data_IF_825546101038
#
_entry.id   IF_825546101038
#
_cell.length_a   1.000
_cell.length_b   1.000
_cell.length_c   1.000
_cell.angle_alpha   90.00
_cell.angle_beta   90.00
_cell.angle_gamma   90.00
#
_symmetry.space_group_name_H-M   'P 1'
#
loop_
_entity.id
_entity.type
_entity.pdbx_description
1 polymer ?
#
# COMPACT_ATOMS: atom_id res chain seq x y z
N UNK A 1 20.64 -25.58 29.76
CA UNK A 1 21.42 -25.11 28.55
C UNK A 1 20.36 -24.38 27.57
N UNK A 2 19.58 -24.07 27.34
CA UNK A 2 18.68 -23.12 26.93
C UNK A 2 18.25 -21.99 27.44
N UNK A 3 18.79 -21.45 28.56
CA UNK A 3 18.70 -19.71 29.26
C UNK A 3 19.27 -19.51 29.20
N UNK A 4 20.66 -19.40 28.47
CA UNK A 4 21.57 -18.96 28.09
C UNK A 4 22.05 -18.20 26.83
N UNK A 5 21.12 -19.15 26.31
CA UNK A 5 21.00 -18.83 24.88
C UNK A 5 20.32 -17.72 24.51
N UNK A 6 19.03 -17.90 25.17
CA UNK A 6 18.04 -16.44 24.56
C UNK A 6 18.14 -15.02 24.85
N UNK A 7 19.29 -14.85 25.93
CA UNK A 7 19.55 -13.44 26.20
C UNK A 7 20.61 -13.06 25.36
N UNK A 8 21.59 -13.90 25.18
CA UNK A 8 22.74 -13.43 24.17
C UNK A 8 22.02 -13.05 22.62
N UNK A 9 20.87 -13.70 22.00
CA UNK A 9 20.14 -13.55 20.62
C UNK A 9 19.05 -12.47 20.78
N UNK A 10 18.60 -11.78 21.76
CA UNK A 10 18.17 -10.93 22.46
C UNK A 10 19.05 -9.58 21.82
N UNK A 11 20.57 -9.58 22.81
CA UNK A 11 21.17 -8.60 22.45
C UNK A 11 21.73 -8.38 21.39
N UNK A 12 21.97 -9.37 20.53
CA UNK A 12 22.70 -9.43 19.39
C UNK A 12 21.52 -8.68 18.47
N UNK A 13 20.30 -9.20 17.94
CA UNK A 13 19.48 -8.87 17.85
C UNK A 13 19.01 -7.10 17.94
N UNK A 14 19.23 -6.61 19.32
CA UNK A 14 18.78 -5.22 19.48
C UNK A 14 20.60 -4.55 19.12
N UNK A 15 21.44 -4.95 19.16
CA UNK A 15 22.71 -4.52 18.52
C UNK A 15 23.00 -4.52 17.25
N UNK A 16 22.01 -5.24 16.23
CA UNK A 16 21.80 -5.32 15.17
C UNK A 16 21.19 -3.59 14.78
N UNK A 17 19.60 -3.75 15.34
CA UNK A 17 18.89 -3.11 15.25
C UNK A 17 19.62 -1.33 15.60
N UNK A 18 20.02 -1.38 16.30
CA UNK A 18 20.90 -0.52 16.98
C UNK A 18 22.04 0.66 15.78
N UNK A 19 22.81 -0.44 15.57
CA UNK A 19 23.81 -0.45 14.11
C UNK A 19 23.46 0.10 12.82
N UNK A 20 22.25 -0.57 13.03
CA UNK A 20 21.35 -0.47 10.94
C UNK A 20 21.73 -1.17 10.47
N UNK A 21 22.12 -2.27 11.00
CA UNK A 21 22.35 -3.79 10.70
C UNK A 21 20.86 -4.61 9.82
N UNK A 22 20.74 -4.83 8.77
CA UNK A 22 19.57 -5.83 8.26
C UNK A 22 19.52 -6.50 8.81
N UNK A 23 18.31 -7.42 9.57
CA UNK A 23 17.84 -8.60 9.75
C UNK A 23 17.14 -9.28 8.89
N UNK A 24 18.18 -10.38 8.27
CA UNK A 24 17.84 -11.15 6.97
C UNK A 24 17.24 -12.55 7.59
N UNK A 25 16.75 -13.33 6.74
CA UNK A 25 15.86 -14.71 7.04
C UNK A 25 16.25 -15.64 8.03
N UNK A 26 17.43 -16.07 7.84
CA UNK A 26 18.45 -16.70 8.42
C UNK A 26 18.76 -16.18 9.78
N UNK A 27 18.17 -15.06 10.50
CA UNK A 27 18.99 -14.53 11.27
C UNK A 27 17.70 -14.51 12.44
N UNK A 28 18.09 -15.30 13.94
CA UNK A 28 17.24 -14.87 14.62
C UNK A 28 16.74 -13.77 15.22
N UNK A 29 14.82 -13.45 15.53
CA UNK A 29 14.36 -12.71 15.92
C UNK A 29 13.08 -12.94 16.64
N UNK A 30 12.64 -12.10 17.71
CA UNK A 30 11.86 -11.91 18.35
C UNK A 30 10.50 -12.58 17.81
N UNK A 31 9.58 -13.13 18.24
CA UNK A 31 8.75 -13.64 17.96
C UNK A 31 7.66 -12.24 17.81
N UNK A 32 7.72 -11.57 18.21
CA UNK A 32 6.78 -10.22 18.32
C UNK A 32 7.16 -9.78 17.27
N UNK A 33 8.65 -9.55 16.84
CA UNK A 33 9.00 -8.57 15.45
C UNK A 33 8.52 -9.19 14.66
N UNK A 34 8.66 -11.14 13.89
CA UNK A 34 8.21 -11.48 13.17
C UNK A 34 6.65 -11.45 12.87
N UNK A 35 5.77 -11.01 14.10
CA UNK A 35 4.28 -11.21 14.36
C UNK A 35 4.00 -9.84 13.30
N UNK A 36 4.81 -8.48 13.50
CA UNK A 36 4.38 -7.26 13.73
C UNK A 36 5.26 -7.35 11.92
N UNK A 37 6.27 -7.84 11.20
CA UNK A 37 6.17 -7.93 9.70
C UNK A 37 5.29 -8.57 8.92
N UNK A 38 5.41 -9.92 9.42
CA UNK A 38 4.15 -10.28 8.58
C UNK A 38 2.92 -9.74 8.49
N UNK A 39 2.20 -9.10 9.54
CA UNK A 39 1.14 -8.21 9.64
C UNK A 39 1.38 -6.86 8.92
N UNK A 40 2.30 -6.18 9.04
CA UNK A 40 2.25 -5.09 7.83
C UNK A 40 2.79 -5.15 6.60
N UNK A 41 3.71 -6.40 6.30
CA UNK A 41 3.79 -6.76 5.09
C UNK A 41 2.46 -7.44 4.14
N UNK A 42 1.79 -8.53 4.87
CA UNK A 42 1.06 -8.55 4.36
C UNK A 42 -0.19 -7.83 4.01
N UNK A 43 -0.44 -7.02 5.11
CA UNK A 43 -1.80 -5.77 4.94
C UNK A 43 -0.95 -4.72 3.40
N UNK A 44 0.20 -4.53 3.61
CA UNK A 44 0.86 -4.05 2.07
C UNK A 44 0.52 -4.68 1.07
N UNK A 45 1.05 -5.84 0.72
CA UNK A 45 0.65 -6.86 -0.19
C UNK A 45 -0.73 -6.95 -0.29
N UNK A 46 -1.78 -7.15 0.07
CA UNK A 46 -2.53 -7.06 0.34
C UNK A 46 -3.67 -5.95 -0.69
N UNK A 47 -3.13 -4.75 -0.04
CA UNK A 47 -3.65 -3.69 -0.27
C UNK A 47 -3.08 -3.18 -2.03
N UNK A 48 -1.74 -3.52 -2.48
CA UNK A 48 -1.32 -3.36 -3.67
C UNK A 48 -2.61 -4.57 -4.85
N UNK A 49 -2.56 -5.80 -4.17
CA UNK A 49 -3.96 -6.64 -5.00
C UNK A 49 -5.45 -6.17 -5.19
N UNK A 50 -5.97 -5.89 -3.90
CA UNK A 50 -7.50 -5.04 -4.08
C UNK A 50 -6.67 -3.68 -4.61
N UNK A 51 -5.98 -2.94 -4.67
CA UNK A 51 -6.03 -1.60 -5.01
C UNK A 51 -6.00 -2.09 -6.90
N UNK A 52 -5.51 -3.02 -7.34
CA UNK A 52 -5.63 -3.09 -8.89
C UNK A 52 -7.29 -2.78 -9.59
N UNK A 53 -8.20 -3.25 -8.73
CA UNK A 53 -9.54 -3.68 -8.81
C UNK A 53 -10.13 -1.88 -9.14
N UNK A 54 -9.58 -1.07 -8.82
CA UNK A 54 -10.50 0.35 -8.64
C UNK A 54 -10.06 0.91 -10.39
N UNK A 55 -8.73 1.09 -9.97
CA UNK A 55 -8.17 1.33 -11.57
C UNK A 55 -8.38 0.33 -12.97
N UNK A 56 -8.43 -1.33 -12.50
CA UNK A 56 -8.25 -2.23 -13.59
C UNK A 56 -9.69 -2.01 -14.29
N UNK A 57 -10.99 -1.91 -13.62
CA UNK A 57 -11.97 -1.91 -14.21
C UNK A 57 -12.38 -0.65 -15.13
N UNK A 58 -11.12 0.40 -15.02
CA UNK A 58 -11.08 1.65 -16.18
C UNK A 58 -10.20 1.17 -17.28
N UNK A 59 -8.97 0.56 -16.93
CA UNK A 59 -8.84 0.34 -18.32
C UNK A 59 -9.06 -0.09 -20.03
N UNK A 60 -10.56 -0.16 -20.08
CA UNK A 60 -11.65 -0.74 -21.32
C UNK A 60 -11.73 1.14 -21.08
N UNK A 61 -12.00 1.61 -20.32
CA UNK A 61 -12.97 2.88 -20.46
C UNK A 61 -12.08 3.91 -20.22
N UNK A 62 -11.00 4.33 -20.27
CA UNK A 62 -9.83 4.98 -20.44
C UNK A 62 -9.83 5.81 -21.88
N UNK A 63 -9.61 7.29 -21.72
CA UNK A 63 -10.10 8.22 -22.59
C UNK A 63 -9.32 8.00 -23.84
N UNK A 64 -8.66 7.44 -24.52
CA UNK A 64 -7.47 6.95 -25.51
C UNK A 64 -6.43 6.35 -25.45
N UNK A 65 -6.22 5.54 -25.97
CA UNK A 65 -5.70 4.67 -26.59
C UNK A 65 -4.18 4.26 -25.61
N UNK A 66 -3.72 5.71 -25.78
CA UNK A 66 -2.44 6.45 -24.76
C UNK A 66 -2.60 5.92 -23.47
N UNK A 67 -3.61 6.40 -22.72
CA UNK A 67 -4.28 6.05 -21.27
C UNK A 67 -4.68 5.01 -20.89
N UNK A 68 -5.28 4.05 -21.95
CA UNK A 68 -5.36 2.87 -21.49
C UNK A 68 -3.81 2.04 -21.51
N UNK A 69 -3.13 2.37 -22.48
CA UNK A 69 -1.31 1.38 -22.60
C UNK A 69 -1.15 2.22 -20.64
N UNK A 70 -1.35 3.34 -20.45
CA UNK A 70 -0.59 3.95 -19.17
C UNK A 70 -1.16 2.91 -18.07
N UNK A 71 -2.74 2.75 -17.91
CA UNK A 71 -3.33 2.10 -16.84
C UNK A 71 -3.46 0.90 -16.64
N UNK A 72 -2.89 0.29 -17.79
CA UNK A 72 -2.70 -1.42 -17.84
C UNK A 72 -1.26 -1.87 -17.34
N UNK A 73 -0.26 -0.86 -17.88
CA UNK A 73 1.35 -1.31 -17.07
C UNK A 73 0.94 -0.75 -16.15
N UNK A 74 0.54 0.57 -15.15
CA UNK A 74 0.47 0.89 -13.85
C UNK A 74 -0.39 -0.62 -13.17
N UNK A 75 -1.25 -1.31 -13.52
CA UNK A 75 -2.37 -1.88 -12.95
C UNK A 75 -1.20 -3.14 -13.17
N UNK A 76 -0.54 -3.82 -14.24
CA UNK A 76 0.47 -4.59 -13.91
C UNK A 76 1.58 -4.57 -13.09
N UNK A 77 2.35 -3.27 -12.79
CA UNK A 77 2.97 -2.73 -11.90
C UNK A 77 2.66 -3.33 -10.39
N UNK A 78 1.23 -2.73 -9.91
CA UNK A 78 0.38 -3.21 -8.60
C UNK A 78 0.54 -4.57 -8.45
N UNK A 79 0.54 -5.58 -9.59
CA UNK A 79 0.39 -6.87 -9.12
C UNK A 79 1.52 -7.32 -9.30
N UNK A 80 2.75 -6.72 -9.74
CA UNK A 80 4.09 -7.04 -9.45
C UNK A 80 4.39 -6.53 -8.28
N UNK A 81 4.10 -5.90 -7.43
CA UNK A 81 4.69 -5.17 -6.00
C UNK A 81 3.94 -6.23 -5.12
N UNK A 82 2.59 -6.78 -5.29
CA UNK A 82 1.82 -7.37 -4.43
C UNK A 82 2.68 -9.25 -4.63
N UNK A 83 3.07 -9.40 -5.15
CA UNK A 83 4.30 -10.49 -5.67
C UNK A 83 5.47 -10.33 -4.64
N UNK A 84 6.27 -9.34 -4.88
CA UNK A 84 7.26 -9.18 -4.01
C UNK A 84 6.86 -9.23 -2.55
N UNK A 85 5.78 -8.43 -2.34
CA UNK A 85 5.79 -8.43 -0.90
C UNK A 85 5.47 -9.87 -0.15
N UNK A 86 4.31 -10.74 -0.81
CA UNK A 86 4.00 -11.84 -0.53
C UNK A 86 5.31 -12.56 -0.46
N UNK A 87 6.49 -12.86 -1.70
CA UNK A 87 7.53 -13.43 -1.83
C UNK A 87 8.65 -12.89 -0.33
N UNK A 88 8.30 -11.85 0.09
CA UNK A 88 9.07 -11.19 1.30
C UNK A 88 8.40 -11.76 2.62
N UNK A 89 6.96 -11.74 2.52
CA UNK A 89 7.16 -11.84 3.97
C UNK A 89 6.54 -13.63 4.02
N UNK A 90 6.40 -14.55 3.17
CA UNK A 90 6.98 -15.96 2.80
C UNK A 90 7.97 -16.31 3.65
N UNK A 91 9.30 -15.29 3.45
CA UNK A 91 10.54 -15.49 4.29
C UNK A 91 10.44 -15.39 5.69
N UNK A 92 9.22 -15.37 6.11
CA UNK A 92 8.98 -14.91 7.71
C UNK A 92 8.59 -16.69 8.43
N UNK A 93 8.04 -17.39 7.01
CA UNK A 93 7.69 -19.19 7.81
C UNK A 93 6.54 -18.66 7.54
N UNK A 94 5.19 -18.02 6.87
CA UNK A 94 4.07 -17.96 6.58
C UNK A 94 3.89 -18.47 4.88
N UNK A 95 3.26 -19.02 4.53
CA UNK A 95 2.79 -19.18 3.31
C UNK A 95 1.78 -18.34 2.62
N UNK A 96 2.10 -18.30 0.90
CA UNK A 96 0.68 -17.09 0.66
C UNK A 96 -0.31 -17.65 0.60
N UNK A 97 -0.48 -18.97 0.60
CA UNK A 97 -1.91 -19.45 0.21
C UNK A 97 -2.24 -19.20 2.19
N UNK A 98 -2.00 -19.37 3.06
CA UNK A 98 -2.23 -18.18 4.26
C UNK A 98 -3.26 -17.56 4.21
N UNK A 99 -1.72 -16.65 3.91
CA UNK A 99 -2.12 -15.16 3.74
C UNK A 99 -3.32 -14.53 2.75
N UNK A 100 -3.55 -15.07 1.60
CA UNK A 100 -4.74 -14.70 1.11
C UNK A 100 -5.73 -16.16 1.45
N UNK A 101 -5.74 -16.75 1.87
CA UNK A 101 -6.83 -17.16 2.76
C UNK A 101 -7.50 -16.21 3.87
N UNK A 102 -6.24 -15.65 4.61
CA UNK A 102 -6.60 -14.82 5.78
C UNK A 102 -7.39 -13.67 5.03
N UNK A 103 -7.02 -13.08 4.40
CA UNK A 103 -7.76 -11.73 3.00
C UNK A 103 -9.06 -11.88 2.53
N UNK A 104 -9.55 -13.56 2.47
CA UNK A 104 -10.89 -13.68 1.90
C UNK A 104 -11.57 -13.95 2.90
N UNK A 105 -11.14 -14.43 4.09
CA UNK A 105 -12.04 -14.92 4.99
C UNK A 105 -12.36 -13.30 5.97
N UNK A 106 -11.49 -12.04 5.58
CA UNK A 106 -11.49 -10.86 6.01
C UNK A 106 -10.91 -10.47 7.23
N UNK A 107 -10.26 -11.76 7.78
CA UNK A 107 -9.17 -11.79 8.76
C UNK A 107 -8.25 -11.30 9.07
N UNK A 108 -7.43 -10.78 7.24
CA UNK A 108 -6.55 -9.49 7.19
C UNK A 108 -7.10 -8.08 6.44
N UNK A 109 -6.59 -7.52 6.67
CA UNK A 109 -6.67 -5.90 6.32
C UNK A 109 -6.08 -5.75 5.17
N UNK A 110 -6.73 -4.76 4.53
CA UNK A 110 -6.00 -3.96 3.34
C UNK A 110 -6.11 -2.28 3.85
N UNK A 111 -5.54 -1.13 2.87
CA UNK A 111 -6.17 -0.01 2.85
C UNK A 111 -6.55 0.72 2.77
N UNK A 112 -7.53 1.16 3.88
CA UNK A 112 -9.08 1.54 3.62
C UNK A 112 -9.37 2.14 2.28
N UNK A 113 -8.76 3.35 2.01
CA UNK A 113 -8.90 4.01 0.62
C UNK A 113 -8.96 3.28 -0.51
N UNK A 114 -9.00 1.90 -0.90
CA UNK A 114 -9.44 0.96 -1.45
C UNK A 114 -10.99 0.71 -1.62
N UNK A 115 -11.65 0.78 -0.67
CA UNK A 115 -12.99 1.19 -0.60
C UNK A 115 -13.91 2.47 -0.83
N UNK A 116 -13.43 2.99 -1.11
CA UNK A 116 -13.98 4.66 -1.99
C UNK A 116 -14.55 3.76 -3.06
N UNK A 117 -15.41 4.43 -3.62
CA UNK A 117 -15.59 4.67 -5.11
C UNK A 117 -15.14 5.01 -6.38
N UNK A 118 -14.72 4.64 -7.21
CA UNK A 118 -14.38 5.22 -8.53
C UNK A 118 -15.02 5.28 -9.47
N UNK A 119 -16.08 6.29 -9.39
CA UNK A 119 -17.26 6.95 -10.50
C UNK A 119 -16.56 7.91 -11.81
N UNK A 120 -15.52 8.04 -12.13
CA UNK A 120 -15.12 9.44 -13.01
C UNK A 120 -13.47 9.23 -13.03
N UNK A 121 -13.09 9.32 -14.32
CA UNK A 121 -12.12 9.19 -15.02
C UNK A 121 -11.02 10.56 -14.11
N UNK A 122 -11.49 11.29 -13.46
CA UNK A 122 -11.08 12.35 -12.21
C UNK A 122 -10.72 11.24 -11.32
N UNK A 123 -11.12 10.05 -10.90
CA UNK A 123 -11.14 9.55 -9.82
C UNK A 123 -9.81 8.55 -10.00
N UNK A 124 -9.40 7.85 -11.09
CA UNK A 124 -8.34 7.44 -11.99
C UNK A 124 -7.11 8.07 -11.96
N UNK A 125 -7.30 9.49 -11.75
CA UNK A 125 -6.12 10.48 -11.75
C UNK A 125 -5.98 10.61 -10.10
N UNK A 126 -7.34 11.25 -9.24
CA UNK A 126 -6.51 10.81 -7.76
C UNK A 126 -6.40 9.96 -6.88
N UNK A 127 -6.30 8.55 -7.86
CA UNK A 127 -5.80 7.68 -6.85
C UNK A 127 -3.80 7.66 -6.94
N UNK A 128 -3.76 7.82 -8.74
CA UNK A 128 -2.81 7.96 -8.95
C UNK A 128 -1.94 9.11 -8.19
N UNK A 129 -2.44 9.71 -8.14
CA UNK A 129 -1.97 11.48 -7.50
C UNK A 129 -2.01 11.44 -5.58
N UNK A 130 -3.60 11.13 -5.41
CA UNK A 130 -2.91 11.25 -3.56
C UNK A 130 -2.77 9.91 -3.60
N UNK A 131 -3.27 8.87 -4.17
CA UNK A 131 -2.94 7.57 -3.07
C UNK A 131 -1.47 7.07 -3.38
N UNK A 132 -1.11 6.86 -4.32
CA UNK A 132 0.35 6.66 -4.61
C UNK A 132 0.71 7.84 -4.11
N UNK A 133 0.65 8.73 -4.12
CA UNK A 133 1.70 9.78 -3.55
C UNK A 133 1.67 9.87 -1.79
N UNK A 134 0.44 9.25 -1.35
CA UNK A 134 0.46 9.04 0.06
C UNK A 134 1.72 7.85 0.21
N UNK A 135 1.28 6.29 -0.55
CA UNK A 135 1.98 5.54 -0.78
C UNK A 135 3.33 5.54 -0.48
N UNK A 136 3.84 6.29 -1.63
CA UNK A 136 5.51 6.99 -1.66
C UNK A 136 5.71 7.37 -0.36
N UNK A 137 4.93 8.51 0.32
CA UNK A 137 5.54 8.82 1.30
C UNK A 137 5.72 8.20 2.09
N UNK A 138 4.81 7.29 2.83
CA UNK A 138 5.33 5.81 3.40
C UNK A 138 6.61 5.21 2.80
N UNK A 139 6.39 4.41 2.21
CA UNK A 139 7.22 3.66 1.48
C UNK A 139 8.55 4.25 1.58
N UNK A 140 8.92 5.13 1.10
CA UNK A 140 10.47 5.68 0.80
C UNK A 140 11.12 5.44 2.52
N UNK A 141 10.09 5.54 3.31
CA UNK A 141 10.87 5.63 4.67
C UNK A 141 10.71 4.10 5.22
N UNK A 142 10.40 3.34 4.30
CA UNK A 142 10.42 2.00 4.41
C UNK A 142 11.87 1.14 3.68
N UNK A 143 12.45 2.06 2.84
CA UNK A 143 13.27 1.73 2.17
C UNK A 143 14.66 1.32 3.19
N UNK A 144 14.46 1.68 4.03
CA UNK A 144 15.47 1.52 5.44
C UNK A 144 14.38 1.09 6.67
N UNK A 145 13.79 0.28 6.22
CA UNK A 145 13.30 -0.92 7.41
C UNK A 145 14.23 -1.41 7.49
N UNK A 146 14.19 -2.32 9.06
CA UNK A 146 15.50 -3.48 9.81
C UNK A 146 15.33 -4.45 9.53
N UNK A 147 14.49 -4.65 8.26
CA UNK A 147 13.60 -6.39 7.30
C UNK A 147 14.57 -6.52 6.30
N UNK A 148 15.76 -6.68 5.77
CA UNK A 148 16.49 -6.90 4.35
C UNK A 148 15.57 -7.41 3.13
N UNK A 149 14.55 -8.20 3.49
CA UNK A 149 14.33 -8.42 2.21
C UNK A 149 12.69 -7.86 2.13
N UNK A 150 12.09 -7.04 2.87
CA UNK A 150 11.26 -5.58 2.81
C UNK A 150 11.88 -4.26 2.55
N UNK A 151 13.16 -4.23 2.86
CA UNK A 151 13.86 -2.96 2.54
C UNK A 151 14.29 -3.19 0.99
N UNK A 152 14.59 -4.18 0.34
CA UNK A 152 15.05 -4.43 -0.85
C UNK A 152 13.58 -4.39 -2.15
N UNK A 153 12.49 -4.50 -1.49
CA UNK A 153 11.15 -4.75 -2.61
C UNK A 153 11.29 -3.01 -2.39
N UNK A 154 11.03 -2.34 -1.32
CA UNK A 154 11.32 -1.07 -1.39
C UNK A 154 11.67 0.09 -2.34
N UNK A 155 13.16 -0.57 -2.45
CA UNK A 155 13.69 0.24 -3.68
C UNK A 155 12.88 0.18 -5.15
N UNK A 156 12.09 -1.22 -5.77
CA UNK A 156 11.73 -1.37 -6.54
C UNK A 156 10.77 -0.31 -6.51
N UNK A 157 9.78 -0.99 -5.49
CA UNK A 157 8.12 -0.32 -5.88
C UNK A 157 7.94 1.29 -5.71
N UNK A 158 8.93 1.95 -5.04
CA UNK A 158 9.04 3.40 -5.03
C UNK A 158 9.42 3.80 -6.40
N UNK A 159 10.02 3.22 -7.00
CA UNK A 159 10.55 3.80 -8.69
C UNK A 159 9.39 3.87 -9.17
N UNK A 160 8.43 2.77 -9.30
CA UNK A 160 7.71 2.35 -10.42
C UNK A 160 6.25 3.22 -9.56
N UNK A 161 6.54 3.25 -7.97
CA UNK A 161 4.98 4.44 -7.84
C UNK A 161 5.39 6.02 -7.90
N UNK A 162 6.39 6.14 -8.48
CA UNK A 162 6.91 7.89 -8.72
C UNK A 162 6.22 8.34 -9.97
N UNK A 163 6.12 7.10 -10.91
CA UNK A 163 6.28 7.38 -12.71
C UNK A 163 4.12 7.25 -12.27
N UNK A 164 4.01 6.01 -11.41
CA UNK A 164 2.23 6.51 -11.26
C UNK A 164 1.68 7.47 -10.42
N UNK A 165 2.30 7.93 -9.80
CA UNK A 165 1.78 9.37 -9.15
C UNK A 165 1.82 10.64 -10.00
N UNK A 166 2.69 10.57 -11.06
CA UNK A 166 3.26 11.59 -11.70
C UNK A 166 1.88 11.64 -12.83
N UNK A 167 2.08 10.15 -13.57
CA UNK A 167 0.66 10.06 -14.77
C UNK A 167 -0.83 10.47 -14.06
N UNK A 168 -0.95 10.08 -12.40
CA UNK A 168 -2.27 10.62 -11.86
C UNK A 168 -2.32 12.12 -12.22
N UNK A 169 -1.13 12.96 -11.63
CA UNK A 169 -1.18 14.60 -11.21
C UNK A 169 -1.60 14.90 -13.00
N UNK A 170 -0.58 14.72 -13.85
CA UNK A 170 -0.73 14.64 -15.05
C UNK A 170 -2.09 14.30 -15.70
N UNK A 171 -2.74 13.45 -15.16
CA UNK A 171 -4.64 13.04 -15.73
C UNK A 171 -5.32 14.51 -15.00
N UNK A 172 -4.95 14.66 -13.38
CA UNK A 172 -6.13 15.61 -13.07
C UNK A 172 -5.55 17.51 -13.52
N UNK A 173 -4.64 17.92 -14.02
CA UNK A 173 -3.70 18.72 -14.63
C UNK A 173 -4.54 18.99 -16.15
N UNK A 174 -4.76 17.91 -16.37
CA UNK A 174 -5.58 18.20 -17.93
C UNK A 174 -7.03 18.53 -17.60
N UNK A 175 -7.56 17.84 -16.80
CA UNK A 175 -8.89 17.95 -16.47
C UNK A 175 -9.21 19.25 -16.00
N UNK A 176 -8.13 19.91 -14.73
CA UNK A 176 -8.74 21.04 -14.49
C UNK A 176 -7.89 22.14 -15.17
N UNK A 177 -7.52 22.22 -16.20
CA UNK A 177 -7.17 23.37 -17.38
C UNK A 177 -8.06 22.75 -18.49
N UNK A 178 -9.13 22.00 -18.62
CA UNK A 178 -10.25 21.55 -19.77
C UNK A 178 -11.50 22.29 -19.58
N UNK A 179 -12.73 22.10 -20.12
CA UNK A 179 -14.00 22.44 -19.85
C UNK A 179 -14.12 22.51 -18.32
N UNK A 180 -15.26 23.50 -18.11
CA UNK A 180 -15.74 23.91 -17.08
C UNK A 180 -16.65 22.39 -16.24
N UNK A 181 -17.04 21.16 -17.04
CA UNK A 181 -17.49 20.08 -16.15
C UNK A 181 -15.98 19.19 -16.43
N UNK A 182 -15.02 19.45 -17.40
CA UNK A 182 -13.72 18.60 -16.78
C UNK A 182 -13.06 18.96 -15.53
N UNK A 183 -13.21 20.57 -14.96
CA UNK A 183 -13.03 21.16 -14.18
C UNK A 183 -13.14 20.38 -12.54
N UNK A 184 -14.70 20.47 -12.98
CA UNK A 184 -15.58 19.97 -11.67
C UNK A 184 -15.00 18.59 -11.69
N UNK A 185 -15.24 17.86 -12.54
CA UNK A 185 -14.46 16.06 -12.56
C UNK A 185 -13.04 16.47 -11.40
N UNK A 186 -12.38 16.95 -11.71
CA UNK A 186 -11.44 16.69 -10.75
C UNK A 186 -11.55 17.27 -9.63
N UNK A 187 -12.06 17.97 -9.07
CA UNK A 187 -12.70 18.63 -8.00
C UNK A 187 -13.70 17.85 -6.78
N UNK A 188 -14.59 17.08 -7.95
CA UNK A 188 -14.99 16.58 -7.01
C UNK A 188 -14.76 14.95 -6.93
N UNK A 189 -13.46 14.48 -7.61
CA UNK A 189 -12.48 13.66 -7.50
C UNK A 189 -11.36 14.21 -6.25
N UNK A 190 -10.64 15.32 -6.06
CA UNK A 190 -10.29 15.54 -5.13
C UNK A 190 -11.05 15.23 -4.04
N UNK A 191 -11.81 15.90 -3.96
CA UNK A 191 -13.35 16.34 -2.68
C UNK A 191 -13.19 14.93 -1.90
N UNK A 192 -13.17 13.44 -2.95
CA UNK A 192 -13.47 12.25 -2.67
C UNK A 192 -12.34 11.59 -2.18
N UNK A 193 -11.26 11.83 -2.45
CA UNK A 193 -9.78 11.13 -2.37
C UNK A 193 -8.76 11.44 -1.56
N UNK A 194 -9.12 13.25 -1.56
CA UNK A 194 -8.26 13.80 -0.04
C UNK A 194 -8.52 13.23 1.63
N UNK A 195 -9.11 13.61 2.09
CA UNK A 195 -9.14 13.26 3.57
C UNK A 195 -8.93 11.32 3.70
N UNK A 196 -9.22 10.33 2.66
CA UNK A 196 -9.11 9.16 2.84
C UNK A 196 -7.82 9.00 2.37
N UNK A 197 -7.35 9.69 1.47
CA UNK A 197 -5.66 9.73 1.76
C UNK A 197 -4.53 9.82 3.08
N UNK A 198 -5.43 10.98 3.42
CA UNK A 198 -5.01 11.46 4.56
C UNK A 198 -4.88 10.22 5.78
N UNK A 199 -5.75 9.34 5.87
CA UNK A 199 -6.10 8.41 6.78
C UNK A 199 -5.49 6.98 6.31
N UNK A 200 -5.00 7.00 5.17
CA UNK A 200 -3.73 6.17 4.84
C UNK A 200 -2.05 6.00 5.79
N UNK A 201 -1.81 7.44 6.74
CA UNK A 201 -1.07 7.41 7.66
C UNK A 201 -1.13 6.40 8.73
N UNK A 202 -2.60 6.28 8.79
CA UNK A 202 -3.46 5.51 10.27
C UNK A 202 -3.41 6.81 11.24
N UNK A 203 -4.15 6.81 12.40
CA UNK A 203 -4.40 7.37 13.30
C UNK A 203 -3.43 8.09 13.87
N UNK A 204 -3.35 8.88 14.51
CA UNK A 204 -2.37 9.63 15.43
C UNK A 204 -1.24 8.47 16.22
N UNK A 205 -0.48 9.08 16.41
CA UNK A 205 1.01 7.69 17.14
C UNK A 205 0.54 7.84 18.37
N UNK A 206 0.29 8.69 19.31
CA UNK A 206 -0.81 8.30 20.74
C UNK A 206 -1.86 6.87 20.88
N UNK A 207 -2.52 6.82 19.51
CA UNK A 207 -3.41 6.16 19.75
C UNK A 207 -3.20 5.04 19.22
N UNK A 208 -1.82 4.49 18.17
CA UNK A 208 -1.62 3.83 17.37
C UNK A 208 -0.92 2.64 18.59
N UNK A 209 -1.40 1.72 18.56
CA UNK A 209 -0.86 0.39 19.60
C UNK A 209 0.34 -0.34 18.97
N UNK A 210 1.05 -0.21 18.10
CA UNK A 210 1.85 -1.17 17.31
C UNK A 210 2.68 0.14 16.81
N UNK A 211 2.80 1.42 16.57
CA UNK A 211 3.91 2.55 16.39
C UNK A 211 4.83 2.72 17.27
N UNK A 212 4.67 2.76 18.32
CA UNK A 212 6.23 2.47 19.64
C UNK A 212 6.98 1.33 19.15
N UNK A 213 6.70 0.25 19.05
CA UNK A 213 7.62 -0.96 18.88
C UNK A 213 8.25 -0.93 17.60
N UNK A 214 7.22 -0.71 16.11
CA UNK A 214 7.83 -0.40 15.12
C UNK A 214 8.65 0.43 14.78
N UNK A 215 9.01 1.71 15.76
CA UNK A 215 9.90 2.62 16.10
C UNK A 215 10.99 2.13 16.28
N UNK A 216 10.68 1.51 17.35
CA UNK A 216 11.96 0.90 17.84
C UNK A 216 12.99 -0.07 17.41
N UNK A 217 12.18 -1.16 17.05
CA UNK A 217 12.74 -2.17 16.21
C UNK A 217 13.30 -1.58 14.43
N UNK A 218 13.15 -0.12 14.32
CA UNK A 218 13.09 0.88 12.97
C UNK A 218 12.24 -0.35 11.99
N UNK A 219 11.35 -1.02 12.15
CA UNK A 219 10.78 -1.64 10.86
C UNK A 219 9.89 -0.02 10.23
N UNK A 220 9.63 0.73 11.19
CA UNK A 220 8.87 2.21 10.62
C UNK A 220 10.05 3.01 11.13
N UNK A 221 10.56 4.17 10.73
CA UNK A 221 11.23 5.26 10.78
C UNK A 221 10.61 6.64 10.80
N UNK A 222 9.75 6.86 10.53
CA UNK A 222 9.00 8.05 10.93
C UNK A 222 7.52 7.81 11.17
N UNK A 223 7.31 8.39 12.02
CA UNK A 223 5.93 8.50 12.66
C UNK A 223 4.64 8.72 11.98
N UNK A 224 3.48 8.42 12.16
CA UNK A 224 2.25 8.59 11.12
C UNK A 224 1.51 9.86 11.22
N UNK A 225 2.20 10.60 12.23
CA UNK A 225 1.69 12.16 12.29
C UNK A 225 2.74 13.05 11.35
N UNK A 226 4.12 12.42 11.47
CA UNK A 226 5.21 13.28 10.60
C UNK A 226 4.75 12.71 8.56
N UNK A 227 4.34 11.66 8.67
CA UNK A 227 4.14 11.30 7.39
C UNK A 227 3.24 11.89 7.06
N UNK A 228 2.09 12.16 7.26
CA UNK A 228 0.75 12.54 6.94
C UNK A 228 0.76 14.71 6.98
N UNK A 229 1.75 14.74 7.84
CA UNK A 229 2.37 16.26 7.56
C UNK A 229 3.50 16.57 6.30
N UNK A 230 4.29 15.96 5.62
CA UNK A 230 4.83 15.97 4.74
C UNK A 230 3.72 15.24 3.89
N UNK A 231 2.98 14.74 3.74
CA UNK A 231 1.87 14.30 2.58
C UNK A 231 1.47 15.41 2.13
N UNK A 232 0.94 16.10 3.46
CA UNK A 232 -0.02 17.42 3.47
C UNK A 232 0.29 18.85 2.73
N UNK A 233 2.08 18.70 3.32
CA UNK A 233 2.80 20.14 2.68
C UNK A 233 3.52 19.75 1.25
N UNK A 234 3.50 18.61 0.60
CA UNK A 234 3.74 18.65 -0.66
C UNK A 234 1.99 18.56 -1.32
N UNK A 235 1.22 18.27 -1.06
CA UNK A 235 -0.34 17.84 -1.53
C UNK A 235 -0.94 19.38 -1.87
N UNK A 236 -0.95 20.58 -0.97
CA UNK A 236 -1.15 21.71 -0.81
C UNK A 236 -0.72 22.84 -2.31
N UNK A 237 0.61 22.84 -2.40
CA UNK A 237 1.11 23.53 -3.20
C UNK A 237 0.81 23.18 -4.57
N UNK A 238 0.55 21.66 -4.68
CA UNK A 238 -0.39 21.20 -6.30
C UNK A 238 -1.48 21.47 -6.47
N UNK A 239 -2.54 21.40 -5.26
CA UNK A 239 -3.55 21.60 -5.40
C UNK A 239 -3.91 22.97 -5.83
N UNK A 240 -3.09 24.24 -5.43
CA UNK A 240 -2.97 25.13 -5.87
C UNK A 240 -2.22 25.61 -7.35
N UNK A 241 -1.58 24.83 -7.73
CA UNK A 241 -0.92 25.12 -9.05
C UNK A 241 -2.28 24.02 -10.18
N UNK A 242 -3.43 23.50 -9.69
CA UNK A 242 -4.38 22.71 -10.01
C UNK A 242 -5.40 23.62 -10.47
N UNK A 243 -5.51 24.89 -9.71
CA UNK A 243 -6.44 25.66 -9.61
C UNK A 243 -7.87 25.09 -9.03
N UNK A 244 -7.76 24.37 -8.13
CA UNK A 244 -8.69 23.54 -7.44
C UNK A 244 -9.14 24.34 -5.92
N UNK A 245 -10.38 24.30 -5.48
CA UNK A 245 -10.67 24.45 -3.90
C UNK A 245 -9.75 23.12 -3.00
N UNK A 246 -9.22 23.97 -2.02
CA UNK A 246 -8.64 22.76 -1.27
C UNK A 246 -10.34 22.05 -0.46
N UNK A 247 -10.33 20.71 -0.12
CA UNK A 247 -11.12 20.21 0.14
C UNK A 247 -11.34 20.43 1.63
N UNK A 248 -10.19 20.66 2.58
CA UNK A 248 -10.06 21.00 4.17
C UNK A 248 -10.28 23.02 4.05
N UNK A 249 -11.24 23.40 4.29
CA UNK A 249 -11.50 24.31 4.82
C UNK A 249 -10.76 25.42 5.90
N UNK A 250 -9.90 24.50 6.46
CA UNK A 250 -9.20 25.00 8.06
C UNK A 250 -7.83 25.36 7.47
N UNK A 251 -7.46 24.66 6.13
CA UNK A 251 -6.19 24.46 5.59
C UNK A 251 -5.76 26.10 5.85
N UNK A 252 -4.39 26.28 6.68
CA UNK A 252 -3.54 27.07 6.40
C UNK A 252 -1.64 27.04 6.79
N UNK A 253 -1.46 28.05 5.87
CA UNK A 253 0.35 27.87 6.51
C UNK A 253 0.72 28.38 7.72
N UNK A 254 1.57 27.91 8.72
CA UNK A 254 1.45 28.17 9.94
C UNK A 254 3.31 28.24 9.94
N UNK A 255 3.58 29.73 10.07
CA UNK A 255 5.19 30.63 9.88
C UNK A 255 6.04 29.81 11.09
N UNK A 256 5.29 29.95 11.91
CA UNK A 256 6.39 29.02 13.34
C UNK A 256 6.38 27.86 13.35
N UNK A 257 5.78 26.91 12.67
CA UNK A 257 5.99 25.26 12.31
C UNK A 257 6.69 25.25 10.87
N UNK A 258 6.45 26.18 10.31
CA UNK A 258 7.20 26.00 8.54
C UNK A 258 6.23 24.87 8.17
N UNK A 259 4.80 24.65 8.36
CA UNK A 259 4.33 23.82 8.00
C UNK A 259 2.92 24.03 7.58
N UNK A 260 1.90 23.49 6.91
CA UNK A 260 0.25 23.56 6.72
C UNK A 260 -0.27 22.90 7.87
N UNK A 261 -1.10 24.12 8.52
CA UNK A 261 -2.48 23.23 9.80
C UNK A 261 -3.38 23.00 8.80
N UNK A 262 -3.61 21.55 8.97
CA UNK A 262 -4.72 20.66 8.66
C UNK A 262 -6.14 20.73 9.63
N UNK A 263 -7.03 20.82 8.81
CA UNK A 263 -8.59 20.29 9.75
C UNK A 263 -8.19 18.97 10.55
N UNK A 264 -9.21 18.44 10.91
CA UNK A 264 -9.33 17.23 11.99
C UNK A 264 -10.43 15.89 11.03
N UNK A 265 -9.44 14.74 11.15
CA UNK A 265 -9.73 13.79 10.31
C UNK A 265 -10.86 12.80 10.75
N UNK A 266 -12.08 12.66 10.07
CA UNK A 266 -13.02 11.85 10.64
C UNK A 266 -12.54 10.67 10.76
N UNK A 267 -12.24 10.14 12.42
CA UNK A 267 -11.26 8.76 12.58
C UNK A 267 -12.77 7.76 12.57
N UNK A 268 -14.02 8.43 13.03
CA UNK A 268 -15.12 7.50 12.94
C UNK A 268 -15.36 6.57 11.51
N UNK A 269 -15.01 7.66 10.69
CA UNK A 269 -15.37 7.22 8.83
C UNK A 269 -14.12 5.94 8.74
N UNK A 270 -12.86 6.36 9.17
CA UNK A 270 -11.71 5.21 8.87
C UNK A 270 -12.12 3.56 9.53
N UNK A 271 -12.45 4.05 10.89
CA UNK A 271 -12.57 2.82 11.72
C UNK A 271 -13.93 2.08 10.81
N UNK A 272 -14.78 2.71 10.45
CA UNK A 272 -16.61 2.39 10.02
C UNK A 272 -15.78 1.39 8.47
N UNK A 273 -14.75 2.24 7.73
CA UNK A 273 -14.28 1.36 6.59
C UNK A 273 -13.34 -0.01 6.72
N UNK A 274 -12.51 0.35 7.83
CA UNK A 274 -11.79 -1.05 8.33
C UNK A 274 -12.43 -2.03 8.87
N UNK A 275 -13.80 -1.53 9.16
CA UNK A 275 -14.11 -2.44 10.12
C UNK A 275 -15.22 -3.22 8.80
N UNK A 276 -15.14 -2.97 7.35
CA UNK A 276 -16.06 -3.51 6.78
C UNK A 276 -17.46 -2.91 6.14
N UNK A 277 -17.63 -1.63 6.35
CA UNK A 277 -18.66 -0.99 6.39
C UNK A 277 -18.74 -0.07 5.45
N UNK A 278 -17.19 0.21 4.96
CA UNK A 278 -17.56 1.42 3.28
C UNK A 278 -18.05 1.02 2.38
N UNK A 279 -17.86 1.58 1.74
CA UNK A 279 -18.66 1.87 0.03
C UNK A 279 -18.97 0.26 -0.54
N UNK A 280 -17.43 0.03 -0.85
CA UNK A 280 -16.84 -0.91 -1.37
C UNK A 280 -16.48 -1.97 -0.51
N UNK A 281 -16.47 -2.54 0.07
CA UNK A 281 -15.46 -3.37 1.04
C UNK A 281 -16.16 -4.54 0.27
N UNK A 282 -17.42 -4.78 0.35
CA UNK A 282 -18.01 -6.00 0.11
C UNK A 282 -17.77 -6.73 -1.08
N UNK A 283 -18.05 -5.45 -2.01
CA UNK A 283 -17.16 -5.61 -3.50
C UNK A 283 -15.96 -6.17 -3.72
N UNK A 284 -15.05 -5.69 -2.86
CA UNK A 284 -13.84 -5.53 -3.45
C UNK A 284 -13.09 -7.18 -3.01
N UNK A 285 -13.68 -7.58 -1.88
CA UNK A 285 -13.64 -8.85 -1.32
C UNK A 285 -14.09 -9.66 -2.07
N UNK A 286 -15.44 -9.95 -2.61
CA UNK A 286 -16.01 -10.79 -3.16
C UNK A 286 -15.27 -10.83 -4.90
N UNK A 287 -15.35 -9.79 -5.41
CA UNK A 287 -14.59 -9.78 -6.90
C UNK A 287 -13.10 -10.66 -6.78
N UNK A 288 -12.34 -9.85 -5.24
CA UNK A 288 -11.22 -10.91 -5.24
C UNK A 288 -11.39 -12.75 -5.41
N UNK A 289 -12.01 -12.80 -4.48
CA UNK A 289 -12.79 -14.53 -4.21
C UNK A 289 -13.20 -14.80 -5.45
N UNK A 290 -14.46 -14.33 -6.20
CA UNK A 290 -14.45 -14.93 -7.53
C UNK A 290 -14.03 -15.20 -8.54
N UNK A 291 -12.80 -13.78 -8.76
CA UNK A 291 -11.16 -14.00 -9.73
C UNK A 291 -10.40 -15.15 -9.59
N UNK A 292 -10.51 -15.73 -7.81
CA UNK A 292 -9.77 -16.15 -7.74
C UNK A 292 -10.38 -17.84 -7.57
N UNK A 293 -11.14 -17.95 -7.38
CA UNK A 293 -12.46 -19.24 -7.65
C UNK A 293 -12.58 -19.51 -9.61
N UNK A 294 -12.06 -18.52 -10.17
CA UNK A 294 -12.75 -18.74 -11.61
C UNK A 294 -11.13 -18.82 -12.01
N UNK A 295 -9.66 -18.51 -11.56
CA UNK A 295 -8.75 -19.00 -11.70
C UNK A 295 -8.08 -20.58 -11.71
N UNK A 296 -9.07 -21.14 -10.64
CA UNK A 296 -8.49 -22.84 -10.39
C UNK A 296 -7.92 -23.59 -11.29
N UNK A 297 -8.98 -23.63 -12.52
CA UNK A 297 -8.39 -24.28 -13.73
C UNK A 297 -7.27 -23.91 -13.81
N UNK A 298 -6.52 -23.43 -13.86
CA UNK A 298 -4.77 -22.61 -13.86
C UNK A 298 -3.92 -22.58 -12.92
N UNK A 299 -4.40 -22.65 -12.18
CA UNK A 299 -3.64 -23.27 -10.64
C UNK A 299 -3.87 -24.82 -11.29
N UNK A 300 -4.55 -25.38 -10.99
CA UNK A 300 -4.36 -26.93 -11.31
C UNK A 300 -3.75 -27.73 -12.44
N UNK A 301 -4.04 -26.49 -13.62
CA UNK A 301 -3.04 -26.92 -15.07
C UNK A 301 -1.46 -26.83 -14.31
N UNK A 302 -1.17 -25.51 -14.15
CA UNK A 302 -0.01 -25.47 -13.51
C UNK A 302 0.76 -26.49 -12.50
N UNK A 303 -0.12 -27.03 -11.52
CA UNK A 303 0.46 -28.01 -10.67
C UNK A 303 0.72 -29.38 -11.53
N UNK A 304 -0.39 -29.94 -12.08
CA UNK A 304 -0.03 -30.70 -13.25
C UNK A 304 1.17 -30.71 -14.06
N UNK A 305 1.35 -29.69 -14.76
CA UNK A 305 2.73 -29.27 -14.86
C UNK A 305 3.87 -29.97 -14.64
N UNK A 306 3.90 -29.16 -13.19
CA UNK A 306 4.79 -29.17 -12.26
C UNK A 306 5.15 -30.15 -11.83
N UNK A 307 4.21 -31.37 -11.23
CA UNK A 307 4.28 -32.60 -11.07
C UNK A 307 4.97 -33.51 -12.13
N UNK A 308 4.51 -33.60 -13.63
CA UNK A 308 4.95 -34.33 -14.53
C UNK A 308 6.49 -33.69 -14.97
N UNK A 309 6.76 -32.65 -14.80
CA UNK A 309 8.25 -31.96 -14.85
C UNK A 309 8.89 -32.72 -13.86
N UNK A 310 8.47 -32.67 -12.46
CA UNK A 310 9.41 -33.52 -11.19
C UNK A 310 9.35 -34.95 -11.64
N UNK A 311 8.60 -35.81 -11.81
CA UNK A 311 8.50 -37.35 -12.32
C UNK A 311 9.43 -37.31 -13.45
N UNK A 312 9.40 -36.12 -14.24
CA UNK A 312 11.23 -36.70 -15.58
C UNK A 312 11.84 -36.59 -15.25
N UNK A 313 12.11 -35.83 -14.34
CA UNK A 313 13.88 -35.00 -13.46
C UNK A 313 14.16 -36.61 -12.98
N UNK A 314 13.20 -37.16 -11.73
CA UNK A 314 13.33 -37.62 -11.21
C UNK A 314 13.64 -39.22 -11.82
N UNK A 315 13.16 -39.56 -12.87
CA UNK A 315 13.65 -41.14 -14.07
C UNK A 315 14.94 -40.28 -14.70
N UNK A 316 15.31 -39.08 -14.89
CA UNK A 316 16.33 -39.11 -15.40
C UNK A 316 17.48 -39.18 -14.31
N UNK A 317 17.54 -39.14 -12.86
CA UNK A 317 18.67 -39.28 -12.25
C UNK A 317 18.94 -40.85 -11.39
N UNK A 318 17.81 -41.53 -12.14
CA UNK A 318 18.09 -43.06 -11.65
C UNK A 318 18.55 -43.50 -12.97
#
# INVERSE_FOLDING_TARGET
METIDMTSQEENFMRKIEADEKIEPKDWMPEAYRKNLIRQMSQHAHSEVIGMQPEGNWITRAPSLRRKAVLLSKVQDEAGHGLYLYSATETLGISRAELIAALQSGEAKYASIFNYPTLTWGDVGAIGWLVDGAAIVNQVSLQRTSYGPYSRGMIRICKEESFHQRQGYEALLALAKGSPEQKQMAQDSLNRFYWPALMMFGPHDSESAHSAKSMEWKIKRETNDDLRQKFIDQTVPQIEVLGLEHPDKEIKWNEERGHYDAGEIDWDEFYSVINGNGHCNRQRVEHHIAAHDEGTWVRDAITAYNEKKNAKKAQNVA
#
